data_IF_452443974658
#
_entry.id   IF_452443974658
#
_cell.length_a   1.000
_cell.length_b   1.000
_cell.length_c   1.000
_cell.angle_alpha   90.00
_cell.angle_beta   90.00
_cell.angle_gamma   90.00
#
_symmetry.space_group_name_H-M   'P 1'
#
loop_
_entity.id
_entity.type
_entity.pdbx_description
1 polymer ?
#
# COMPACT_ATOMS: atom_id res chain seq x y z
N UNK A 1 -8.64 15.53 -15.44
CA UNK A 1 -7.48 14.64 -15.29
C UNK A 1 -7.73 14.04 -13.81
N UNK A 2 -7.28 12.69 -14.19
CA UNK A 2 -7.13 11.77 -12.57
C UNK A 2 -6.11 12.20 -11.13
N UNK A 3 -6.82 12.24 -10.46
CA UNK A 3 -5.68 12.85 -9.21
C UNK A 3 -5.14 11.29 -8.45
N UNK A 4 -3.71 10.80 -8.47
CA UNK A 4 -3.62 9.67 -7.62
C UNK A 4 -2.63 10.13 -6.78
N UNK A 5 -3.20 9.57 -5.46
CA UNK A 5 -2.74 9.65 -4.18
C UNK A 5 -1.56 8.53 -3.84
N UNK A 6 -0.42 8.63 -3.65
CA UNK A 6 1.24 7.55 -3.33
C UNK A 6 1.46 7.94 -1.94
N UNK A 7 1.09 6.99 -1.07
CA UNK A 7 1.80 7.24 0.53
C UNK A 7 3.04 6.01 0.27
N UNK A 8 4.34 6.38 0.27
CA UNK A 8 5.32 5.85 0.30
C UNK A 8 5.71 6.30 -1.26
N UNK A 9 5.82 7.40 -1.44
CA UNK A 9 6.12 7.44 -2.53
C UNK A 9 7.49 7.65 -2.80
N UNK A 10 8.64 7.59 -1.89
CA UNK A 10 10.03 7.80 -1.73
C UNK A 10 10.37 6.83 -1.72
N UNK A 11 9.47 5.10 -2.40
CA UNK A 11 10.09 4.27 -2.72
C UNK A 11 10.72 3.62 -4.08
N UNK A 12 11.20 2.41 -4.20
CA UNK A 12 11.33 2.21 -5.52
C UNK A 12 9.91 2.67 -6.73
N UNK A 13 9.03 1.88 -6.26
CA UNK A 13 7.74 1.75 -6.86
C UNK A 13 6.82 3.36 -6.99
N UNK A 14 7.37 4.08 -6.33
CA UNK A 14 6.61 5.26 -5.76
C UNK A 14 7.62 6.33 -7.08
N UNK A 15 8.82 6.07 -6.98
CA UNK A 15 9.92 6.81 -8.17
C UNK A 15 9.40 6.44 -9.49
N UNK A 16 9.41 5.41 -9.77
CA UNK A 16 9.17 5.15 -11.20
C UNK A 16 7.54 5.24 -11.68
N UNK A 17 6.53 4.80 -10.70
CA UNK A 17 5.15 4.78 -11.00
C UNK A 17 5.04 6.69 -11.01
N UNK A 18 5.51 7.35 -10.50
CA UNK A 18 5.40 8.91 -10.82
C UNK A 18 5.93 9.41 -11.97
N UNK A 19 7.31 8.97 -12.53
CA UNK A 19 7.78 9.33 -13.58
C UNK A 19 6.89 9.21 -15.12
N UNK A 20 6.73 7.76 -14.59
CA UNK A 20 6.16 7.07 -15.55
C UNK A 20 4.31 7.96 -15.78
N UNK A 21 3.88 8.07 -14.67
CA UNK A 21 2.27 8.73 -15.10
C UNK A 21 2.20 10.41 -15.59
N UNK A 22 3.58 11.26 -15.19
CA UNK A 22 4.25 12.21 -15.58
C UNK A 22 4.17 12.85 -16.89
N UNK A 23 5.37 11.48 -17.30
CA UNK A 23 5.76 11.32 -18.92
C UNK A 23 4.74 10.76 -19.71
N UNK A 24 3.56 10.12 -19.43
CA UNK A 24 2.65 9.42 -20.12
C UNK A 24 1.22 10.07 -20.08
N UNK A 25 0.63 10.70 -19.07
CA UNK A 25 -0.57 10.85 -19.15
C UNK A 25 -0.72 12.68 -18.82
N UNK A 26 -1.75 12.97 -18.46
CA UNK A 26 -2.24 14.09 -17.88
C UNK A 26 -2.86 14.37 -16.82
N UNK A 27 -2.37 13.07 -16.16
CA UNK A 27 -2.59 13.20 -14.67
C UNK A 27 -2.08 14.32 -13.75
N UNK A 28 -2.51 13.96 -12.60
CA UNK A 28 -1.71 14.74 -11.29
C UNK A 28 -1.49 13.71 -10.40
N UNK A 29 -0.27 14.27 -9.23
CA UNK A 29 0.20 12.78 -8.83
C UNK A 29 0.32 13.59 -7.56
N UNK A 30 0.15 13.51 -6.30
CA UNK A 30 -0.49 13.18 -4.68
C UNK A 30 1.17 12.17 -4.26
N UNK A 31 2.00 12.66 -3.81
CA UNK A 31 2.94 12.04 -3.08
C UNK A 31 3.30 12.57 -1.48
N UNK A 32 3.22 11.16 -0.50
CA UNK A 32 3.26 11.51 0.87
C UNK A 32 4.66 10.41 1.29
N UNK A 33 5.52 11.11 2.09
CA UNK A 33 6.80 10.04 2.71
C UNK A 33 7.43 11.27 2.97
N UNK A 34 8.34 10.67 4.57
CA UNK A 34 8.83 11.24 5.64
C UNK A 34 10.02 11.93 4.42
N UNK A 35 10.79 11.51 3.41
CA UNK A 35 11.62 12.14 3.02
C UNK A 35 11.59 12.31 1.15
N UNK A 36 12.86 13.08 0.57
CA UNK A 36 12.20 12.94 -0.79
C UNK A 36 13.32 12.86 -1.92
N UNK A 37 14.67 12.37 -1.23
CA UNK A 37 15.76 11.97 -2.01
C UNK A 37 15.76 11.26 -3.54
N UNK A 38 14.53 10.77 -3.52
CA UNK A 38 14.54 9.19 -4.58
C UNK A 38 13.31 10.27 -5.69
N UNK A 39 12.67 11.42 -5.07
CA UNK A 39 12.21 11.78 -6.12
C UNK A 39 12.12 13.21 -6.21
N UNK A 40 13.31 13.23 -6.17
CA UNK A 40 14.23 15.16 -6.62
C UNK A 40 13.48 15.10 -7.86
N UNK A 41 13.86 14.69 -9.04
CA UNK A 41 13.79 14.86 -10.64
C UNK A 41 12.47 15.85 -10.69
N UNK A 42 11.10 15.07 -10.53
CA UNK A 42 10.05 15.53 -10.34
C UNK A 42 9.45 16.64 -9.38
N UNK A 43 10.26 17.35 -8.34
CA UNK A 43 9.77 17.98 -7.57
C UNK A 43 9.43 19.28 -8.30
N UNK A 44 9.63 19.97 -9.63
CA UNK A 44 9.49 20.65 -9.52
C UNK A 44 8.48 20.81 -11.09
N UNK A 45 8.15 19.19 -11.07
CA UNK A 45 7.01 19.47 -12.38
C UNK A 45 5.78 20.00 -11.69
N UNK A 46 4.74 20.67 -12.38
CA UNK A 46 3.58 20.94 -11.97
C UNK A 46 2.45 20.13 -11.51
N UNK A 47 2.49 19.07 -12.17
CA UNK A 47 1.67 18.06 -11.95
C UNK A 47 1.96 17.02 -10.46
N UNK A 48 3.33 17.30 -10.10
CA UNK A 48 3.60 16.78 -8.79
C UNK A 48 3.69 17.25 -7.52
N UNK A 49 2.93 16.85 -6.82
CA UNK A 49 2.54 17.32 -5.53
C UNK A 49 3.15 16.42 -3.83
N UNK A 50 4.62 16.98 -3.80
CA UNK A 50 4.88 16.04 -2.92
C UNK A 50 4.52 17.01 -1.23
N UNK A 51 4.70 16.46 -0.33
CA UNK A 51 3.94 16.47 1.31
C UNK A 51 4.95 15.76 2.19
N UNK A 52 5.80 16.53 3.11
CA UNK A 52 6.74 15.35 3.36
C UNK A 52 5.65 14.94 5.03
N UNK A 53 5.51 13.48 5.14
CA UNK A 53 4.58 13.19 6.57
C UNK A 53 4.51 11.44 6.40
N UNK A 54 3.79 11.62 7.49
CA UNK A 54 4.16 9.62 7.88
C UNK A 54 3.17 9.02 8.17
N UNK A 55 2.38 7.78 7.60
CA UNK A 55 1.19 7.62 7.72
C UNK A 55 0.83 7.05 9.39
N UNK A 56 0.96 7.10 10.30
CA UNK A 56 0.72 6.71 11.63
C UNK A 56 0.42 8.12 12.54
N UNK A 57 1.05 9.15 11.84
CA UNK A 57 1.08 10.74 12.25
C UNK A 57 0.08 11.79 12.10
N UNK A 58 0.28 11.59 10.60
CA UNK A 58 -0.36 13.07 9.70
C UNK A 58 -1.98 12.21 9.17
N UNK A 59 -2.85 11.76 9.96
CA UNK A 59 -3.97 11.04 9.75
C UNK A 59 -5.15 12.11 9.02
N UNK A 60 -5.45 13.05 9.64
CA UNK A 60 -6.27 14.73 8.90
C UNK A 60 -5.87 14.40 7.56
N UNK A 61 -4.29 14.62 7.36
CA UNK A 61 -3.60 15.22 6.08
C UNK A 61 -4.33 13.81 4.99
N UNK A 62 -4.18 12.69 5.74
CA UNK A 62 -4.24 11.48 4.64
C UNK A 62 -5.84 11.54 4.28
N UNK A 63 -6.40 11.49 5.56
CA UNK A 63 -7.91 11.62 5.11
C UNK A 63 -8.17 12.85 3.89
N UNK A 64 -8.31 14.05 4.17
CA UNK A 64 -8.18 14.94 3.08
C UNK A 64 -7.61 14.49 1.84
N UNK A 65 -6.77 14.25 1.80
CA UNK A 65 -5.87 13.35 0.51
C UNK A 65 -6.72 12.28 -0.39
N UNK A 66 -7.29 11.54 0.75
CA UNK A 66 -7.93 10.38 -0.06
C UNK A 66 -9.28 11.06 -0.47
N UNK A 67 -9.65 11.76 0.27
CA UNK A 67 -11.39 12.44 -0.17
C UNK A 67 -10.57 13.60 -1.52
N UNK A 68 -9.77 13.71 -1.87
CA UNK A 68 -9.34 14.58 -2.78
C UNK A 68 -8.58 13.88 -4.06
N UNK A 69 -8.25 12.92 -3.99
CA UNK A 69 -7.89 11.97 -5.31
C UNK A 69 -8.50 10.85 -5.58
N UNK A 70 -8.43 10.29 -6.67
CA UNK A 70 -9.25 9.29 -7.44
C UNK A 70 -9.04 8.28 -7.26
N UNK A 71 -8.04 7.91 -6.93
CA UNK A 71 -6.95 6.78 -6.96
C UNK A 71 -5.78 6.58 -5.97
N UNK A 72 -6.12 5.86 -5.00
CA UNK A 72 -5.25 5.68 -3.49
C UNK A 72 -3.98 4.57 -3.99
N UNK A 73 -3.45 4.61 -3.45
CA UNK A 73 -1.74 3.63 -3.50
C UNK A 73 -0.69 3.79 -2.41
N UNK A 74 -1.21 3.01 -1.25
CA UNK A 74 -0.52 2.72 0.07
C UNK A 74 0.49 1.80 0.10
N UNK A 75 1.37 2.27 -0.52
CA UNK A 75 2.98 1.98 -0.72
C UNK A 75 3.92 1.38 0.57
N UNK A 76 3.24 2.66 1.72
CA UNK A 76 4.17 1.83 3.03
C UNK A 76 3.94 0.62 3.66
N UNK A 77 4.93 -0.42 4.05
CA UNK A 77 5.03 -1.09 4.34
C UNK A 77 6.67 -1.47 4.54
N UNK A 78 6.84 -2.62 5.71
CA UNK A 78 7.89 -3.13 6.20
C UNK A 78 8.08 -4.54 5.22
N UNK A 79 9.00 -4.58 4.13
CA UNK A 79 8.90 -5.81 3.85
C UNK A 79 10.05 -5.90 3.54
N UNK A 80 10.87 -6.60 4.68
CA UNK A 80 12.37 -6.65 5.03
C UNK A 80 12.34 -8.35 5.70
N UNK A 81 12.44 -9.19 5.68
CA UNK A 81 12.24 -10.37 5.71
C UNK A 81 13.01 -10.52 7.51
N UNK A 82 14.39 -10.12 7.52
CA UNK A 82 14.50 -10.05 8.79
C UNK A 82 13.91 -9.39 10.36
N UNK A 83 13.33 -7.94 9.61
CA UNK A 83 12.28 -7.51 10.73
C UNK A 83 10.78 -8.48 10.88
N UNK A 84 10.59 -9.20 10.13
CA UNK A 84 9.36 -10.28 10.73
C UNK A 84 9.38 -11.03 11.81
N UNK A 85 11.01 -11.93 12.13
CA UNK A 85 11.30 -12.50 12.88
C UNK A 85 11.90 -11.44 14.61
N UNK A 86 12.30 -10.12 14.04
CA UNK A 86 13.23 -9.72 14.89
C UNK A 86 12.46 -7.98 16.10
N UNK A 87 10.95 -7.66 15.04
CA UNK A 87 9.95 -7.23 15.31
C UNK A 87 8.74 -7.01 14.40
N UNK A 88 8.57 -8.40 14.88
CA UNK A 88 6.72 -8.90 14.58
C UNK A 88 6.06 -7.63 14.62
N UNK A 89 5.78 -7.00 15.75
CA UNK A 89 4.36 -6.39 16.47
C UNK A 89 4.81 -4.94 15.32
N UNK A 90 5.89 -4.71 15.09
CA UNK A 90 6.39 -3.49 14.51
C UNK A 90 6.07 -3.44 13.56
N UNK A 91 5.61 -4.75 12.26
CA UNK A 91 5.78 -5.46 11.24
C UNK A 91 4.14 -5.33 11.18
N UNK A 92 3.56 -6.02 11.89
CA UNK A 92 2.01 -5.56 12.31
C UNK A 92 1.40 -4.33 11.89
N UNK A 93 2.08 -3.21 13.41
CA UNK A 93 1.21 -2.27 13.48
C UNK A 93 1.36 -1.50 12.19
N UNK A 94 2.57 -1.77 11.28
CA UNK A 94 2.69 -0.48 10.43
C UNK A 94 1.94 -1.38 9.01
N UNK A 95 2.37 -2.07 8.65
CA UNK A 95 1.64 -2.94 7.15
C UNK A 95 0.03 -3.51 7.76
N UNK A 96 -0.76 -3.90 8.40
CA UNK A 96 -2.03 -4.02 9.23
C UNK A 96 -2.68 -2.94 9.33
N UNK A 97 -2.32 -2.39 10.83
CA UNK A 97 -2.68 -1.29 11.31
C UNK A 97 -3.09 -0.05 11.18
N UNK A 98 -2.12 0.71 10.04
CA UNK A 98 -1.84 2.07 10.48
C UNK A 98 -2.51 2.04 8.36
N UNK A 99 -2.38 0.84 7.78
CA UNK A 99 -3.06 0.37 6.35
C UNK A 99 -4.75 0.54 6.54
N UNK A 100 -4.99 -0.23 7.45
CA UNK A 100 -6.34 -0.66 8.00
C UNK A 100 -7.31 0.92 7.89
N UNK A 101 -7.26 2.02 8.42
CA UNK A 101 -7.78 3.36 8.74
C UNK A 101 -8.07 3.79 6.66
N UNK A 102 -6.74 3.62 6.23
CA UNK A 102 -6.75 4.27 4.48
C UNK A 102 -7.71 3.44 3.67
N UNK A 103 -8.05 1.86 3.62
CA UNK A 103 -8.57 1.55 3.59
C UNK A 103 -10.28 1.78 3.59
N UNK A 104 -10.77 1.66 4.92
CA UNK A 104 -11.39 2.20 5.57
C UNK A 104 -11.86 3.67 4.60
N UNK A 105 -11.12 4.41 4.85
CA UNK A 105 -11.58 5.71 4.20
C UNK A 105 -11.74 5.55 2.80
N UNK A 106 -10.81 4.80 1.99
CA UNK A 106 -11.50 5.02 0.31
C UNK A 106 -13.09 4.46 0.44
N UNK A 107 -13.19 3.45 1.01
CA UNK A 107 -14.52 2.85 1.20
C UNK A 107 -15.48 4.30 1.58
N UNK A 108 -14.82 5.04 2.53
CA UNK A 108 -16.16 6.01 3.31
C UNK A 108 -16.22 7.00 2.06
N UNK A 109 -15.21 7.35 1.12
CA UNK A 109 -14.99 8.41 0.29
C UNK A 109 -15.61 7.91 -1.13
N UNK A 110 -15.18 6.21 -1.53
CA UNK A 110 -15.79 5.85 -2.93
C UNK A 110 -14.70 5.93 -3.78
N UNK A 111 -13.50 5.82 -3.16
CA UNK A 111 -12.15 5.59 -4.03
C UNK A 111 -11.33 4.42 -4.23
N UNK A 112 -11.05 4.65 -5.51
CA UNK A 112 -10.29 3.41 -5.87
C UNK A 112 -9.55 3.20 -5.49
N UNK A 113 -8.94 1.68 -4.39
CA UNK A 113 -7.54 1.47 -4.46
C UNK A 113 -6.86 0.51 -5.10
N UNK A 114 -5.79 1.08 -5.07
CA UNK A 114 -5.16 -0.19 -5.73
C UNK A 114 -4.50 -0.89 -5.12
N UNK A 115 -4.00 -1.96 -3.77
CA UNK A 115 -3.12 -2.26 -2.84
C UNK A 115 -2.67 -3.30 -3.53
N UNK A 116 -0.97 -2.54 -2.65
CA UNK A 116 0.04 -3.91 -2.98
C UNK A 116 -0.15 -5.22 -2.43
N UNK A 117 -0.95 -6.40 -2.92
CA UNK A 117 -0.45 -7.66 -2.17
C UNK A 117 1.02 -7.90 -2.36
N UNK A 118 0.98 -9.57 -1.73
CA UNK A 118 2.20 -9.67 -1.93
C UNK A 118 2.64 -10.95 -2.20
N UNK A 119 3.61 -11.68 -2.58
CA UNK A 119 3.49 -12.95 -3.59
C UNK A 119 3.86 -13.85 -2.22
N UNK A 120 4.20 -13.18 -1.12
CA UNK A 120 4.62 -13.80 -0.03
C UNK A 120 3.08 -14.50 0.89
N UNK A 121 1.60 -14.12 0.45
CA UNK A 121 1.10 -14.64 0.68
C UNK A 121 0.39 -16.37 0.59
N UNK A 122 1.21 -16.73 -0.62
CA UNK A 122 0.79 -18.46 -1.01
C UNK A 122 1.64 -19.08 0.02
N UNK A 123 2.58 -18.30 0.38
CA UNK A 123 3.19 -19.17 1.54
C UNK A 123 4.12 -20.70 1.15
N UNK A 124 4.14 -21.83 1.44
CA UNK A 124 4.90 -22.89 0.76
C UNK A 124 3.58 -23.56 0.35
N UNK A 125 2.92 -22.85 -0.82
CA UNK A 125 1.69 -23.40 -1.71
C UNK A 125 2.83 -24.23 -2.64
N UNK A 126 2.13 -25.58 -3.16
CA UNK A 126 2.61 -26.45 -4.04
C UNK A 126 2.85 -26.65 -5.19
N UNK A 127 2.16 -25.45 -6.19
CA UNK A 127 1.22 -25.36 -6.84
C UNK A 127 2.61 -25.06 -8.05
N UNK A 128 2.70 -25.52 -9.16
CA UNK A 128 3.83 -25.18 -10.26
C UNK A 128 3.82 -23.43 -10.62
N UNK A 129 3.12 -22.96 -10.64
CA UNK A 129 2.55 -21.42 -10.65
C UNK A 129 1.73 -21.32 -9.39
N UNK A 130 1.93 -20.12 -8.83
CA UNK A 130 0.73 -19.18 -8.43
C UNK A 130 -0.27 -18.86 -8.76
N UNK A 131 -1.57 -19.04 -8.72
CA UNK A 131 -2.89 -18.47 -9.50
C UNK A 131 -3.31 -17.68 -8.22
N UNK A 132 -3.47 -16.65 -8.70
CA UNK A 132 -4.43 -15.62 -7.88
C UNK A 132 -5.92 -15.82 -7.53
N UNK A 133 -6.31 -16.59 -7.78
CA UNK A 133 -8.04 -17.47 -7.57
C UNK A 133 -8.02 -18.50 -7.07
N UNK A 134 -7.56 -19.43 -7.80
CA UNK A 134 -7.42 -20.59 -7.01
C UNK A 134 -6.26 -21.53 -5.96
N UNK A 135 -5.10 -20.95 -6.15
CA UNK A 135 -3.99 -21.00 -4.95
C UNK A 135 -4.23 -21.36 -3.81
N UNK A 136 -3.63 -22.26 -3.26
CA UNK A 136 -3.91 -22.24 -1.59
C UNK A 136 -2.92 -21.89 -0.83
N UNK A 137 -3.48 -20.91 0.44
CA UNK A 137 -2.16 -20.27 1.06
C UNK A 137 -1.86 -20.62 2.08
N UNK A 138 -0.83 -21.41 2.37
CA UNK A 138 -0.16 -21.78 3.01
C UNK A 138 0.80 -21.27 4.04
N UNK A 139 0.40 -21.53 5.52
CA UNK A 139 1.51 -20.98 6.50
C UNK A 139 1.87 -21.99 7.44
N UNK A 140 3.01 -21.26 8.38
CA UNK A 140 3.16 -22.11 9.04
C UNK A 140 3.06 -22.21 10.59
N UNK A 141 3.24 -23.27 11.10
CA UNK A 141 2.92 -22.79 12.96
C UNK A 141 2.82 -21.56 13.70
N UNK A 142 2.11 -21.05 14.57
CA UNK A 142 2.14 -19.89 15.30
C UNK A 142 4.22 -19.36 16.03
N UNK A 143 4.55 -20.40 16.01
CA UNK A 143 5.64 -20.31 16.74
C UNK A 143 7.26 -20.02 15.71
N UNK A 144 6.77 -20.34 14.25
CA UNK A 144 7.24 -19.47 13.30
C UNK A 144 6.50 -17.72 12.44
N UNK A 145 7.21 -17.33 13.69
CA UNK A 145 6.71 -15.81 13.59
C UNK A 145 6.89 -14.94 12.06
N UNK A 146 8.02 -15.35 11.26
CA UNK A 146 8.37 -14.47 9.95
C UNK A 146 6.76 -15.01 9.23
N UNK A 147 5.86 -15.69 9.56
CA UNK A 147 4.94 -15.45 8.95
C UNK A 147 3.70 -15.06 8.63
N UNK A 148 3.91 -14.03 10.13
CA UNK A 148 3.54 -12.88 10.30
C UNK A 148 3.00 -11.72 8.98
N UNK A 149 3.58 -11.17 8.41
CA UNK A 149 3.95 -10.66 6.87
C UNK A 149 2.93 -11.22 6.52
N UNK A 150 2.88 -12.38 5.65
CA UNK A 150 2.31 -12.90 4.54
C UNK A 150 0.89 -13.36 5.30
N UNK A 151 0.31 -13.42 6.80
CA UNK A 151 -0.82 -13.52 7.34
C UNK A 151 -1.12 -11.99 7.41
N UNK A 152 -0.39 -10.93 7.75
CA UNK A 152 -0.93 -9.81 7.79
C UNK A 152 -1.59 -8.97 6.61
N UNK A 153 -0.84 -9.26 5.31
CA UNK A 153 -1.06 -9.13 4.12
C UNK A 153 -2.10 -9.68 3.68
N UNK A 154 -2.29 -10.53 3.74
CA UNK A 154 -3.50 -11.77 3.41
C UNK A 154 -4.58 -11.31 3.88
N UNK A 155 -4.80 -11.08 5.45
CA UNK A 155 -5.89 -10.86 5.91
C UNK A 155 -5.97 -9.42 5.54
N UNK A 156 -5.34 -8.07 5.04
CA UNK A 156 -5.66 -7.30 4.49
C UNK A 156 -6.69 -7.08 3.11
N UNK A 157 -5.86 -8.21 2.50
CA UNK A 157 -6.63 -8.45 1.27
C UNK A 157 -7.72 -9.27 1.28
N UNK A 158 -8.25 -9.81 2.07
CA UNK A 158 -9.94 -10.24 2.22
C UNK A 158 -10.62 -9.03 2.94
N UNK A 159 -9.92 -8.24 3.64
CA UNK A 159 -10.89 -7.18 4.53
C UNK A 159 -11.05 -6.32 3.25
N UNK A 160 -10.30 -5.75 2.25
CA UNK A 160 -10.46 -5.54 0.89
C UNK A 160 -11.49 -5.84 0.06
N UNK A 161 -11.23 -7.19 -0.06
CA UNK A 161 -12.20 -7.94 -1.04
C UNK A 161 -13.88 -7.99 -0.25
N UNK A 162 -14.14 -8.07 0.70
CA UNK A 162 -15.08 -7.85 1.46
C UNK A 162 -16.00 -6.32 1.68
N UNK A 163 -15.06 -5.49 1.45
CA UNK A 163 -15.63 -4.33 0.99
C UNK A 163 -16.15 -4.33 -0.14
N UNK A 164 -15.41 -4.40 -1.04
CA UNK A 164 -15.73 -4.38 -2.46
C UNK A 164 -17.47 -5.89 -2.57
N UNK A 165 -16.95 -6.68 -1.84
CA UNK A 165 -18.78 -7.59 -1.97
C UNK A 165 -20.25 -6.53 -1.60
N UNK A 166 -19.37 -5.93 -0.25
CA UNK A 166 -20.96 -5.11 0.61
C UNK A 166 -21.03 -3.91 0.44
N UNK A 167 -19.92 -2.96 -0.01
CA UNK A 167 -19.62 -1.86 -0.04
C UNK A 167 -19.57 -1.08 -1.17
N UNK A 168 -19.12 -2.02 -2.29
CA UNK A 168 -18.68 -1.52 -3.42
C UNK A 168 -17.45 -0.61 -3.61
N UNK A 169 -16.65 -0.85 -2.79
CA UNK A 169 -15.23 -0.53 -3.17
C UNK A 169 -14.26 -0.71 -4.59
#
# INVERSE_FOLDING_TARGET
MAKVLILGVNGFIGHHLSKRILQTTDWEVYGMDMYSDRIRDEMDNPRFNFFEGCITINKEWIEYHIKKCDIVLPLVAIATPATYVQDPLKVFGLDFEANLPIIRQCVKYNKRIIFPSTSEVYGMCRDESFDSASSELVLGPINKSRWIYSCSKQLLDRVIWAHGMHDGL
#
